data_IF_723174997399
#
_entry.id   IF_723174997399
#
_cell.length_a   1.000
_cell.length_b   1.000
_cell.length_c   1.000
_cell.angle_alpha   90.00
_cell.angle_beta   90.00
_cell.angle_gamma   90.00
#
_symmetry.space_group_name_H-M   'P 1'
#
loop_
_entity.id
_entity.type
_entity.pdbx_description
1 polymer ?
#
# COMPACT_ATOMS: atom_id res chain seq x y z
N UNK A 1 14.21 -3.63 18.23
CA UNK A 1 14.50 -3.20 17.21
C UNK A 1 14.37 -4.04 16.67
N UNK A 2 13.76 -3.68 15.16
CA UNK A 2 13.12 -4.70 14.71
C UNK A 2 14.87 -5.57 13.84
N UNK A 3 14.63 -6.68 13.75
CA UNK A 3 15.75 -7.52 12.78
C UNK A 3 15.96 -7.33 11.52
N UNK A 4 17.17 -6.40 11.60
CA UNK A 4 17.65 -6.62 10.09
C UNK A 4 17.90 -7.53 8.89
N UNK A 5 17.85 -8.92 9.78
CA UNK A 5 17.80 -10.11 9.14
C UNK A 5 15.96 -10.18 9.03
N UNK A 6 16.18 -11.27 7.80
CA UNK A 6 14.42 -11.77 7.12
C UNK A 6 14.61 -11.25 5.90
N UNK A 7 13.35 -11.18 5.86
CA UNK A 7 13.30 -11.00 3.90
C UNK A 7 13.06 -9.68 3.98
N UNK A 8 12.94 -8.44 4.90
CA UNK A 8 13.06 -7.14 4.25
C UNK A 8 14.48 -7.09 4.20
N UNK A 9 15.51 -7.34 5.24
CA UNK A 9 16.35 -6.98 5.35
C UNK A 9 17.61 -7.50 4.09
N UNK A 10 16.88 -8.99 3.72
CA UNK A 10 17.22 -9.73 2.55
C UNK A 10 17.45 -8.34 1.08
N UNK A 11 16.24 -8.24 0.85
CA UNK A 11 16.23 -7.26 0.03
C UNK A 11 16.49 -6.16 0.42
N UNK A 12 16.87 -5.54 0.67
CA UNK A 12 17.83 -4.38 1.15
C UNK A 12 19.37 -4.56 1.15
N UNK A 13 20.04 -5.69 1.42
CA UNK A 13 21.08 -6.18 1.05
C UNK A 13 21.14 -6.50 -0.88
N UNK A 14 20.23 -7.09 -1.48
CA UNK A 14 20.30 -6.93 -2.54
C UNK A 14 20.24 -5.33 -3.47
N UNK A 15 19.35 -4.64 -2.80
CA UNK A 15 19.59 -3.42 -4.00
C UNK A 15 17.73 -3.23 -3.93
N UNK A 16 16.99 -3.68 -3.60
CA UNK A 16 15.64 -4.04 -4.14
C UNK A 16 15.10 -2.85 -2.73
N UNK A 17 14.96 -2.86 -1.76
CA UNK A 17 14.87 -1.95 -0.87
C UNK A 17 16.09 -0.82 -0.22
N UNK A 18 15.96 0.22 0.04
CA UNK A 18 16.56 1.20 1.00
C UNK A 18 16.00 1.13 2.15
N UNK A 19 17.46 1.29 3.06
CA UNK A 19 17.30 1.28 4.43
C UNK A 19 17.04 2.73 4.70
N UNK A 20 16.04 3.55 5.28
CA UNK A 20 16.01 4.68 5.07
C UNK A 20 14.46 4.60 6.82
N UNK A 21 15.14 5.26 7.68
CA UNK A 21 14.22 5.02 9.21
C UNK A 21 12.88 6.04 8.45
N UNK A 22 11.72 5.67 9.09
CA UNK A 22 10.95 6.74 8.93
C UNK A 22 10.36 7.48 10.07
N UNK A 23 9.61 8.07 9.76
CA UNK A 23 9.16 9.49 11.04
C UNK A 23 7.98 9.37 11.64
N UNK A 24 7.50 9.63 12.95
CA UNK A 24 6.32 9.49 13.21
C UNK A 24 5.04 10.36 12.03
N UNK A 25 5.61 11.83 11.61
CA UNK A 25 5.06 12.55 11.02
C UNK A 25 4.81 11.92 9.58
N UNK A 26 5.64 11.25 8.87
CA UNK A 26 5.43 10.56 7.62
C UNK A 26 4.41 9.60 7.38
N UNK A 27 4.80 8.52 8.55
CA UNK A 27 3.71 7.55 8.96
C UNK A 27 2.30 8.15 9.20
N UNK A 28 1.91 9.27 9.53
CA UNK A 28 0.99 9.81 10.14
C UNK A 28 0.11 10.09 8.97
N UNK A 29 1.03 10.92 8.02
CA UNK A 29 0.38 11.92 6.89
C UNK A 29 0.17 10.61 6.03
N UNK A 30 0.70 9.37 5.48
CA UNK A 30 0.59 8.39 4.99
C UNK A 30 -0.49 7.78 5.32
N UNK A 31 -1.26 7.25 6.68
CA UNK A 31 -2.10 6.80 7.00
C UNK A 31 -3.45 7.89 6.75
N UNK A 32 -3.48 9.13 6.97
CA UNK A 32 -4.54 10.56 6.64
C UNK A 32 -4.59 10.34 4.81
N UNK A 33 -3.76 10.25 4.32
CA UNK A 33 -3.92 10.35 2.82
C UNK A 33 -4.74 8.95 2.57
N UNK A 34 -3.72 7.83 2.75
CA UNK A 34 -4.37 6.80 2.68
C UNK A 34 -5.71 6.67 3.10
N UNK A 35 -6.60 6.80 4.45
CA UNK A 35 -7.55 6.84 4.98
C UNK A 35 -8.68 7.36 4.33
N UNK A 36 -8.46 9.04 4.14
CA UNK A 36 -9.11 9.63 3.06
C UNK A 36 -9.19 9.00 1.85
N UNK A 37 -8.22 8.72 0.69
CA UNK A 37 -8.84 8.26 -0.15
C UNK A 37 -9.37 6.82 -0.27
N UNK A 38 -9.41 6.23 0.83
CA UNK A 38 -10.26 4.80 0.83
C UNK A 38 -11.73 5.25 1.30
N UNK A 39 -12.04 6.26 2.26
CA UNK A 39 -13.37 6.51 2.65
C UNK A 39 -13.86 7.44 0.79
N UNK A 40 -13.37 7.97 0.22
CA UNK A 40 -13.73 9.25 -1.04
C UNK A 40 -13.98 7.79 -2.09
N UNK A 41 -13.48 6.63 -2.12
CA UNK A 41 -13.18 5.52 -2.88
C UNK A 41 -14.85 5.10 -3.10
N UNK A 42 -15.21 4.94 -1.60
CA UNK A 42 -16.59 3.87 -1.21
C UNK A 42 -17.54 5.26 -1.22
N UNK A 43 -17.28 6.07 -2.15
CA UNK A 43 -18.31 6.81 -3.02
C UNK A 43 -18.89 6.31 -4.19
N UNK A 44 -20.38 5.83 -4.32
CA UNK A 44 -20.85 5.64 -5.39
C UNK A 44 -21.36 6.31 -6.25
N UNK A 45 -21.63 7.37 -6.05
CA UNK A 45 -21.93 8.94 -6.71
C UNK A 45 -20.45 8.96 -8.09
N UNK A 46 -19.27 8.48 -7.59
CA UNK A 46 -18.33 8.41 -8.46
C UNK A 46 -18.10 7.85 -9.52
N UNK A 47 -17.44 8.17 -10.70
CA UNK A 47 -17.22 7.04 -11.97
C UNK A 47 -16.66 5.59 -11.44
N UNK A 48 -17.03 4.23 -11.96
CA UNK A 48 -15.98 3.22 -10.98
C UNK A 48 -14.60 3.45 -11.71
N UNK A 49 -13.85 3.87 -12.37
CA UNK A 49 -12.85 4.51 -13.04
C UNK A 49 -12.21 5.32 -11.87
N UNK A 50 -12.87 6.46 -11.29
CA UNK A 50 -12.14 7.46 -10.47
C UNK A 50 -12.13 6.56 -9.02
N UNK A 51 -13.12 5.35 -9.04
CA UNK A 51 -13.28 4.97 -7.26
C UNK A 51 -12.02 3.97 -7.44
N UNK A 52 -11.96 3.21 -8.37
CA UNK A 52 -10.42 2.34 -8.92
C UNK A 52 -9.08 2.96 -8.23
N UNK A 53 -9.00 4.26 -9.06
CA UNK A 53 -7.98 4.86 -8.75
C UNK A 53 -7.95 5.34 -7.56
N UNK A 54 -8.69 5.77 -6.94
CA UNK A 54 -8.92 5.99 -5.09
C UNK A 54 -8.56 4.96 -4.44
N UNK A 55 -8.93 4.26 -4.82
CA UNK A 55 -8.84 2.93 -3.84
C UNK A 55 -7.17 1.97 -3.97
N UNK A 56 -6.69 2.43 -5.41
CA UNK A 56 -5.45 1.88 -5.29
C UNK A 56 -4.32 2.93 -4.97
N UNK A 57 -4.79 4.44 -4.64
CA UNK A 57 -3.70 4.85 -4.66
C UNK A 57 -3.91 4.91 -2.71
N UNK A 58 -5.18 4.56 -2.34
CA UNK A 58 -5.05 4.55 -0.80
C UNK A 58 -4.42 2.87 -0.48
N UNK A 59 -4.32 2.47 -0.93
CA UNK A 59 -3.78 0.99 -1.00
C UNK A 59 -2.42 1.33 -1.11
N UNK A 60 -1.29 2.32 -1.93
CA UNK A 60 -0.81 2.11 -1.60
C UNK A 60 0.44 2.88 -0.86
N UNK A 61 -0.41 4.19 -0.40
CA UNK A 61 -0.18 4.61 0.54
C UNK A 61 0.03 4.07 2.09
N UNK A 62 -0.89 3.51 2.31
CA UNK A 62 -1.39 2.35 3.50
C UNK A 62 0.07 1.41 3.85
N UNK A 63 0.09 0.78 2.21
CA UNK A 63 1.25 -0.27 2.18
C UNK A 63 2.40 0.33 2.62
N UNK A 64 2.67 1.70 1.80
CA UNK A 64 4.35 2.37 2.01
C UNK A 64 4.13 2.79 3.34
N UNK A 65 3.00 3.26 3.93
CA UNK A 65 2.95 3.25 5.59
C UNK A 65 3.77 2.36 6.21
N UNK A 66 3.44 0.75 6.41
CA UNK A 66 4.02 -0.06 6.88
C UNK A 66 5.39 -0.28 6.48
N UNK A 67 5.52 -0.22 4.95
CA UNK A 67 7.14 -0.58 4.78
C UNK A 67 8.35 0.84 5.23
N UNK A 68 7.79 1.99 5.46
CA UNK A 68 8.52 3.16 6.36
C UNK A 68 8.12 2.87 7.27
N UNK A 69 7.25 2.60 8.19
CA UNK A 69 7.39 1.92 9.34
C UNK A 69 8.50 1.12 10.32
N UNK A 70 8.87 0.12 9.02
CA UNK A 70 9.84 -1.05 9.53
C UNK A 70 11.24 -0.51 8.81
N UNK A 71 11.04 0.97 8.61
CA UNK A 71 12.76 1.52 8.26
C UNK A 71 12.84 1.38 6.94
N UNK A 72 12.18 0.60 5.49
CA UNK A 72 12.51 0.57 4.40
C UNK A 72 11.80 1.53 3.25
N UNK A 73 12.35 1.89 2.60
CA UNK A 73 12.20 2.46 0.98
C UNK A 73 12.20 1.78 -0.08
N UNK A 74 11.10 2.23 -0.53
CA UNK A 74 10.98 1.61 -1.98
C UNK A 74 10.01 2.69 -3.33
N UNK A 75 10.67 2.72 -4.43
CA UNK A 75 9.53 3.73 -5.57
C UNK A 75 8.97 2.60 -6.56
N UNK A 76 9.30 1.03 -5.94
CA UNK A 76 8.42 0.30 -7.11
C UNK A 76 6.85 -0.02 -6.06
N UNK A 77 6.15 -0.18 -6.81
CA UNK A 77 4.79 0.12 -6.04
C UNK A 77 4.80 -1.33 -5.92
N UNK A 78 4.64 -2.01 -7.22
CA UNK A 78 4.69 -3.86 -7.01
C UNK A 78 5.54 -4.21 -6.08
N UNK A 79 6.55 -4.01 -5.80
CA UNK A 79 7.28 -4.45 -4.29
C UNK A 79 6.16 -3.96 -2.88
N UNK A 80 5.93 -2.45 -3.31
CA UNK A 80 5.73 -2.30 -1.98
C UNK A 80 4.43 -2.88 -1.57
N UNK A 81 3.27 -3.85 -2.42
CA UNK A 81 2.69 -4.25 -2.44
C UNK A 81 3.08 -5.79 -2.28
N UNK A 82 4.27 -6.24 -3.04
CA UNK A 82 4.53 -7.72 -2.42
C UNK A 82 4.78 -8.15 -1.36
N UNK A 83 5.56 -7.10 -0.33
CA UNK A 83 6.30 -7.01 0.81
C UNK A 83 5.44 -7.29 2.24
N UNK A 84 3.66 -7.18 1.53
CA UNK A 84 3.01 -7.26 2.82
C UNK A 84 2.81 -8.13 3.88
N UNK A 85 2.90 -9.25 3.30
CA UNK A 85 3.66 -10.26 3.94
C UNK A 85 4.36 -10.25 4.71
N UNK A 86 5.19 -9.52 5.16
CA UNK A 86 6.61 -9.34 5.50
C UNK A 86 6.53 -8.24 6.42
N UNK A 87 5.69 -7.28 5.93
CA UNK A 87 5.17 -5.68 6.86
C UNK A 87 4.24 -5.88 7.43
N UNK A 88 3.03 -6.92 7.21
CA UNK A 88 1.82 -6.84 7.98
C UNK A 88 1.61 -7.76 8.51
N UNK A 89 2.12 -8.94 8.12
CA UNK A 89 1.67 -10.47 8.24
C UNK A 89 0.40 -10.61 7.29
N UNK A 90 0.11 -10.35 6.06
CA UNK A 90 -0.96 -10.50 5.07
C UNK A 90 -1.03 -11.58 4.42
N UNK A 91 -1.83 -12.09 4.32
CA UNK A 91 -1.78 -13.07 2.99
C UNK A 91 -1.39 -13.07 2.07
N UNK A 92 -0.60 -13.92 0.98
CA UNK A 92 -0.71 -13.78 -0.41
C UNK A 92 -1.91 -13.40 -1.06
N UNK A 93 -3.33 -13.64 -0.98
CA UNK A 93 -4.31 -13.22 -1.90
C UNK A 93 -4.64 -11.79 -1.70
N UNK A 94 -4.29 -11.22 -0.49
CA UNK A 94 -4.50 -9.97 -0.24
C UNK A 94 -3.27 -9.13 -1.06
N UNK A 95 -1.75 -9.21 -1.41
CA UNK A 95 -1.48 -8.29 -1.81
C UNK A 95 -1.06 -8.58 -3.64
N UNK A 96 -1.79 -9.89 -4.04
CA UNK A 96 -2.05 -10.30 -5.27
C UNK A 96 -3.04 -9.35 -5.99
N UNK A 97 -4.48 -8.97 -5.38
CA UNK A 97 -5.44 -8.28 -5.73
C UNK A 97 -4.82 -7.06 -6.22
N UNK A 98 -3.92 -6.09 -5.22
CA UNK A 98 -2.94 -5.22 -5.21
C UNK A 98 -2.61 -5.54 -6.48
N UNK A 99 -1.49 -6.53 -6.61
CA UNK A 99 -0.63 -6.54 -8.09
C UNK A 99 -1.29 -6.23 -8.99
N UNK A 100 -2.72 -7.01 -8.94
CA UNK A 100 -4.05 -7.43 -10.14
C UNK A 100 -4.31 -5.94 -10.45
N UNK A 101 -4.37 -4.91 -9.68
CA UNK A 101 -4.59 -3.75 -9.97
C UNK A 101 -3.87 -2.65 -9.85
N UNK A 102 -2.58 -3.20 -9.65
CA UNK A 102 -1.61 -2.66 -10.19
C UNK A 102 -1.03 -2.38 -11.52
N UNK A 103 -1.52 -3.92 -11.92
CA UNK A 103 -1.10 -4.19 -13.57
C UNK A 103 -2.66 -3.65 -14.10
N UNK A 104 -3.41 -3.60 -13.90
CA UNK A 104 -4.48 -2.91 -14.47
C UNK A 104 -4.49 -1.31 -14.92
N UNK A 105 -3.91 -0.34 -13.75
CA UNK A 105 -3.51 1.07 -13.96
C UNK A 105 -2.50 0.95 -15.16
N UNK A 106 -1.11 -0.02 -14.66
CA UNK A 106 -0.50 0.33 -15.60
C UNK A 106 -0.68 0.46 -17.50
N UNK A 107 -1.91 -1.00 -17.48
CA UNK A 107 -2.57 -1.02 -18.80
C UNK A 107 -3.61 0.71 -19.25
N UNK A 108 -4.15 0.99 -18.33
CA UNK A 108 -4.34 2.13 -18.76
C UNK A 108 -4.00 3.62 -18.44
N UNK A 109 -2.69 3.14 -18.18
CA UNK A 109 -2.08 4.63 -18.65
C UNK A 109 -1.13 4.35 -19.89
N UNK A 110 -1.10 3.29 -20.54
CA UNK A 110 -0.55 3.16 -21.65
C UNK A 110 -1.27 3.72 -22.78
N UNK A 111 -3.17 2.89 -22.45
CA UNK A 111 -4.07 3.42 -23.49
C UNK A 111 -4.79 4.56 -23.51
N UNK A 112 -4.67 5.13 -22.17
CA UNK A 112 -5.36 5.93 -22.25
C UNK A 112 -6.71 5.78 -21.43
N UNK A 113 -7.33 4.90 -21.41
CA UNK A 113 -8.01 4.49 -20.24
C UNK A 113 -8.18 3.42 -20.16
N UNK A 114 -9.46 2.97 -18.95
CA UNK A 114 -9.75 2.01 -18.71
C UNK A 114 -11.01 1.26 -18.45
N UNK A 115 -11.43 -0.37 -18.63
CA UNK A 115 -12.61 -0.12 -18.07
C UNK A 115 -12.57 -0.72 -16.77
N UNK A 116 -13.15 -0.05 -15.69
CA UNK A 116 -13.10 -0.29 -14.57
C UNK A 116 -14.40 -1.44 -14.34
N UNK A 117 -14.15 -2.76 -13.83
CA UNK A 117 -14.68 -3.46 -13.56
C UNK A 117 -14.62 -3.45 -12.00
N UNK A 118 -16.19 -3.57 -12.07
CA UNK A 118 -17.11 -3.65 -10.75
C UNK A 118 -16.78 -4.63 -9.48
N UNK A 119 -16.20 -5.91 -10.17
CA UNK A 119 -15.73 -6.94 -9.38
C UNK A 119 -14.16 -6.73 -9.11
N UNK A 120 -13.35 -6.22 -9.40
CA UNK A 120 -12.29 -6.10 -8.90
C UNK A 120 -12.18 -4.80 -8.49
N UNK A 121 -13.09 -3.79 -8.02
CA UNK A 121 -13.24 -2.48 -7.17
C UNK A 121 -13.59 -3.09 -6.05
N UNK A 122 -14.79 -4.07 -5.54
CA UNK A 122 -14.75 -4.19 -4.72
C UNK A 122 -14.02 -5.53 -3.97
N UNK A 123 -12.54 -6.07 -4.87
CA UNK A 123 -11.47 -6.66 -3.86
C UNK A 123 -10.90 -5.79 -3.65
N UNK A 124 -10.73 -4.65 -4.94
CA UNK A 124 -9.28 -3.41 -4.04
C UNK A 124 -9.91 -3.15 -2.97
N UNK A 125 -11.49 -3.06 -2.97
CA UNK A 125 -11.76 -2.24 -1.74
C UNK A 125 -11.77 -2.67 -0.60
N UNK A 126 -11.98 -4.21 -0.55
CA UNK A 126 -11.85 -4.60 1.14
C UNK A 126 -10.33 -5.38 0.98
N UNK A 127 -9.57 -5.18 -0.14
CA UNK A 127 -7.82 -5.46 0.45
C UNK A 127 -7.37 -4.41 0.78
N UNK A 128 -7.91 -2.91 0.35
CA UNK A 128 -7.55 -1.92 1.15
C UNK A 128 -8.03 -1.95 2.64
N UNK A 129 -8.87 -2.07 2.92
CA UNK A 129 -9.28 -2.07 4.42
C UNK A 129 -8.71 -3.25 4.82
N UNK A 130 -8.09 -4.19 4.45
CA UNK A 130 -7.17 -5.22 5.59
C UNK A 130 -6.21 -4.44 5.41
N UNK A 131 -5.78 -3.85 4.51
CA UNK A 131 -3.57 -3.22 4.81
C UNK A 131 -4.31 -2.05 5.62
N UNK A 132 -5.64 -1.32 5.87
CA UNK A 132 -5.89 0.01 6.85
C UNK A 132 -5.55 -0.70 8.08
N UNK A 133 -6.67 -1.68 8.24
CA UNK A 133 -6.94 -2.50 9.72
C UNK A 133 -5.39 -2.85 10.37
N UNK A 134 -4.62 -3.39 9.41
CA UNK A 134 -3.21 -3.99 9.91
C UNK A 134 -2.44 -2.85 10.26
N UNK A 135 -2.49 -1.95 9.44
CA UNK A 135 -1.29 -0.72 9.18
C UNK A 135 -1.36 0.03 10.47
N UNK A 136 -2.59 0.51 10.42
CA UNK A 136 -3.34 1.50 12.01
C UNK A 136 -3.24 0.65 13.28
N UNK A 137 -2.93 -0.68 13.70
CA UNK A 137 -2.22 -1.03 14.55
C UNK A 137 -1.15 -1.77 14.99
N UNK A 138 -0.16 -1.29 14.22
CA UNK A 138 1.34 -1.52 14.12
C UNK A 138 1.27 0.13 15.59
N UNK A 139 2.31 -0.23 16.46
CA UNK A 139 2.47 1.00 17.83
C UNK A 139 3.01 2.16 16.93
N UNK A 140 3.11 3.27 17.81
CA UNK A 140 3.59 4.45 17.13
C UNK A 140 5.01 4.55 17.08
N UNK A 141 6.07 4.61 16.19
CA UNK A 141 7.01 4.90 16.09
C UNK A 141 7.66 5.82 17.38
N UNK A 142 8.47 5.67 17.84
CA UNK A 142 9.36 6.40 19.00
C UNK A 142 9.40 8.18 18.51
N UNK A 143 9.17 9.03 19.10
CA UNK A 143 9.79 10.31 18.22
C UNK A 143 11.57 10.55 18.71
N UNK A 144 11.91 10.97 17.39
CA UNK A 144 13.14 11.45 17.44
C UNK A 144 13.50 12.30 18.58
N UNK A 145 14.36 12.53 19.21
CA UNK A 145 14.76 13.78 20.22
C UNK A 145 16.14 14.60 19.62
#
# INVERSE_FOLDING_TARGET
MPEQSGDLGNLARIGKLAVEPGTPAEIAGLLKSGGERLTDAHNEGLALSSRFDLAYNAAHALALAALRWHGYRSENRYLVFQVLPHTLGLSAATWRILAKAHEVRNVAEYEGYFEADATLLADLLKAAQTVQTAVTRLPSLPKVE
#
